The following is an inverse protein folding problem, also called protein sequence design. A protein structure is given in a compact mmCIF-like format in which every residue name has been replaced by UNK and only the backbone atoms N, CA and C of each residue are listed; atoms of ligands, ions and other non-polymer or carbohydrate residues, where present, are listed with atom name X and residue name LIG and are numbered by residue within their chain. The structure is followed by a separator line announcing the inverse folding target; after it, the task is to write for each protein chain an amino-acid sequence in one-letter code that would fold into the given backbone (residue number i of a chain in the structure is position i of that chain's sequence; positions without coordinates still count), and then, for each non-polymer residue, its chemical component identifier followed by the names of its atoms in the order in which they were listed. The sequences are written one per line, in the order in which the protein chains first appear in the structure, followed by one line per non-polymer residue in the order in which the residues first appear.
data_IF_422794820614
#
_entry.id   IF_422794820614
#
_cell.length_a   1.000
_cell.length_b   1.000
_cell.length_c   1.000
_cell.angle_alpha   90.00
_cell.angle_beta   90.00
_cell.angle_gamma   90.00
#
_symmetry.space_group_name_H-M   'P 1'
#
loop_
_entity.id
_entity.type
_entity.pdbx_description
1 polymer ?
#
# COMPACT_ATOMS: atom_id res chain seq x y z
N UNK A 1 34.22 18.70 2.67
CA UNK A 1 33.43 17.78 1.80
C UNK A 1 33.85 17.34 0.29
N UNK A 2 34.32 18.55 -0.44
CA UNK A 2 34.32 18.66 -1.90
C UNK A 2 35.88 17.68 -2.07
N UNK A 3 36.44 17.54 -1.24
CA UNK A 3 38.30 16.65 -1.50
C UNK A 3 38.17 15.37 -1.41
N UNK A 4 37.05 14.51 -1.37
CA UNK A 4 36.61 13.26 -1.23
C UNK A 4 36.27 12.58 -1.93
N UNK A 5 35.88 13.33 -3.22
CA UNK A 5 34.29 13.20 -4.36
C UNK A 5 35.83 13.01 -4.92
N UNK A 6 36.73 13.85 -4.97
CA UNK A 6 37.89 13.88 -6.51
C UNK A 6 38.85 12.35 -5.83
N UNK A 7 38.77 11.85 -4.91
CA UNK A 7 39.60 10.60 -5.36
C UNK A 7 38.82 9.41 -5.41
N UNK A 8 37.93 9.41 -5.78
CA UNK A 8 36.94 8.23 -6.72
C UNK A 8 36.81 8.27 -8.08
N UNK A 9 37.73 9.01 -8.92
CA UNK A 9 37.03 9.45 -10.37
C UNK A 9 35.96 9.38 -10.81
N UNK A 10 35.15 9.61 -9.59
CA UNK A 10 33.44 10.05 -10.51
C UNK A 10 33.24 11.50 -10.44
N UNK A 11 33.74 12.57 -10.29
CA UNK A 11 33.47 13.75 -10.26
C UNK A 11 33.87 14.34 -12.13
N UNK A 12 34.56 14.02 -12.86
CA UNK A 12 34.96 14.10 -13.86
C UNK A 12 34.24 13.43 -15.00
N UNK A 13 32.82 12.75 -14.63
CA UNK A 13 31.73 12.43 -15.65
C UNK A 13 30.16 13.09 -15.45
N UNK A 14 30.37 13.42 -14.26
CA UNK A 14 29.13 13.94 -13.94
C UNK A 14 28.87 15.76 -14.98
N UNK A 15 28.55 15.14 -15.87
CA UNK A 15 28.39 16.54 -16.57
C UNK A 15 26.67 16.80 -16.39
N UNK A 16 26.22 17.64 -16.15
CA UNK A 16 25.17 18.50 -15.71
C UNK A 16 24.72 19.04 -17.07
N UNK A 17 24.16 17.86 -18.06
CA UNK A 17 23.97 18.54 -19.93
C UNK A 17 22.30 19.06 -19.23
N UNK A 18 22.66 20.43 -20.05
CA UNK A 18 21.44 20.82 -20.42
C UNK A 18 20.54 20.32 -20.36
N UNK A 19 19.21 20.48 -20.12
CA UNK A 19 17.89 19.62 -20.64
C UNK A 19 18.04 19.51 -22.30
N UNK A 20 18.11 20.14 -22.98
CA UNK A 20 18.32 20.07 -24.48
C UNK A 20 19.31 19.15 -24.97
N UNK A 21 20.26 18.96 -24.05
CA UNK A 21 21.14 17.59 -24.31
C UNK A 21 20.95 16.00 -24.11
N UNK A 22 20.00 16.17 -22.77
CA UNK A 22 19.68 14.77 -22.15
C UNK A 22 19.20 14.03 -23.19
N UNK A 23 18.45 14.21 -24.46
CA UNK A 23 17.37 13.57 -25.15
C UNK A 23 18.01 13.93 -26.72
N UNK A 24 18.74 13.94 -26.91
CA UNK A 24 19.20 13.57 -28.41
C UNK A 24 19.12 12.43 -29.29
N UNK A 25 18.51 11.86 -30.40
CA UNK A 25 18.91 10.93 -30.78
C UNK A 25 19.39 10.04 -30.83
N UNK A 26 20.96 10.82 -30.92
CA UNK A 26 21.97 9.57 -30.82
C UNK A 26 22.71 9.00 -29.45
N UNK A 27 21.77 9.62 -28.02
CA UNK A 27 22.59 8.88 -26.95
C UNK A 27 21.94 7.91 -26.91
N UNK A 28 20.60 7.29 -28.01
CA UNK A 28 19.52 6.17 -27.98
C UNK A 28 20.61 4.58 -28.34
N UNK A 29 20.80 5.34 -29.03
CA UNK A 29 21.44 3.98 -29.40
C UNK A 29 22.71 3.00 -28.44
N UNK A 30 23.08 3.98 -27.86
CA UNK A 30 24.06 3.59 -26.46
C UNK A 30 23.35 3.60 -25.20
N UNK A 31 22.00 3.23 -24.60
CA UNK A 31 21.77 2.77 -23.61
C UNK A 31 22.37 3.80 -22.27
N UNK A 32 22.03 4.92 -21.79
CA UNK A 32 22.42 5.60 -20.83
C UNK A 32 21.29 5.44 -19.47
N UNK A 33 22.03 4.95 -18.52
CA UNK A 33 21.93 4.63 -16.40
C UNK A 33 21.10 5.78 -16.86
N UNK A 34 19.56 5.90 -16.14
CA UNK A 34 18.50 6.92 -15.34
C UNK A 34 18.96 6.80 -13.75
N UNK A 35 19.90 7.76 -13.52
CA UNK A 35 20.06 8.08 -12.05
C UNK A 35 19.23 9.09 -11.58
N UNK A 36 18.65 8.25 -10.30
CA UNK A 36 17.76 9.10 -9.64
C UNK A 36 18.46 9.35 -8.82
N UNK A 37 18.67 10.59 -8.58
CA UNK A 37 19.26 11.70 -7.29
C UNK A 37 18.06 11.80 -6.04
N UNK A 38 18.02 11.07 -4.76
CA UNK A 38 16.95 11.05 -3.84
C UNK A 38 16.98 12.28 -2.95
N UNK A 39 18.27 13.42 -2.99
CA UNK A 39 18.15 14.25 -1.99
C UNK A 39 17.46 15.35 -2.95
N UNK A 40 17.48 15.15 -4.18
CA UNK A 40 16.93 16.41 -5.54
C UNK A 40 16.18 16.47 -6.21
N UNK A 41 15.83 14.79 -6.36
CA UNK A 41 14.38 14.32 -7.09
C UNK A 41 14.87 14.92 -8.54
N UNK A 42 16.25 14.93 -8.83
CA UNK A 42 16.75 15.28 -10.10
C UNK A 42 17.09 13.72 -10.19
N UNK A 43 17.01 13.83 -12.12
CA UNK A 43 17.64 12.22 -12.65
C UNK A 43 18.87 13.28 -13.48
N UNK A 44 20.28 12.55 -13.60
CA UNK A 44 21.15 12.92 -13.17
C UNK A 44 21.69 11.65 -14.45
N UNK A 45 22.28 11.98 -15.86
CA UNK A 45 22.07 11.00 -16.84
C UNK A 45 23.97 10.28 -16.50
N UNK A 46 24.24 9.47 -17.04
CA UNK A 46 25.22 8.52 -17.12
C UNK A 46 24.91 7.64 -18.10
N UNK A 47 26.28 7.13 -19.02
CA UNK A 47 26.78 6.66 -19.80
C UNK A 47 26.53 4.88 -19.47
N UNK A 48 25.61 4.04 -19.78
CA UNK A 48 25.29 2.58 -19.98
C UNK A 48 24.47 2.01 -20.87
N UNK A 49 24.88 0.67 -21.10
CA UNK A 49 25.05 0.41 -21.59
C UNK A 49 23.11 -0.30 -21.92
N UNK A 50 22.56 0.16 -23.35
CA UNK A 50 21.14 -0.09 -23.67
C UNK A 50 21.54 -2.05 -23.98
N UNK A 51 21.09 -2.46 -23.51
CA UNK A 51 20.77 -4.02 -24.50
C UNK A 51 19.05 -3.64 -25.12
N UNK A 52 18.83 -3.34 -26.59
CA UNK A 52 17.78 -3.95 -27.35
C UNK A 52 17.26 -5.32 -26.85
N UNK A 53 16.64 -5.49 -25.99
CA UNK A 53 15.59 -6.79 -25.66
C UNK A 53 14.78 -6.95 -26.76
N UNK A 54 15.18 -7.45 -28.21
CA UNK A 54 13.92 -7.98 -28.36
C UNK A 54 14.54 -8.30 -30.31
N UNK A 55 14.60 -9.27 -30.51
CA UNK A 55 14.92 -9.73 -32.15
C UNK A 55 13.74 -9.96 -32.85
N UNK A 56 12.61 -9.80 -32.16
CA UNK A 56 11.43 -9.65 -32.85
C UNK A 56 11.25 -8.18 -33.95
N UNK A 57 10.85 -8.27 -35.35
CA UNK A 57 10.76 -7.18 -36.16
C UNK A 57 9.96 -6.25 -35.95
N UNK A 58 8.88 -6.75 -34.87
CA UNK A 58 7.83 -5.30 -34.64
C UNK A 58 7.64 -4.91 -33.47
N UNK A 59 8.64 -5.30 -32.07
CA UNK A 59 8.88 -4.78 -31.13
C UNK A 59 9.68 -3.94 -30.63
N UNK A 60 9.55 -2.48 -30.29
CA UNK A 60 10.84 -1.72 -29.85
C UNK A 60 10.30 -1.45 -28.68
N UNK A 61 11.15 -2.75 -27.69
CA UNK A 61 11.31 -3.01 -26.33
C UNK A 61 12.79 -2.46 -26.11
N UNK A 62 12.92 -1.24 -25.17
CA UNK A 62 14.12 -0.95 -24.47
C UNK A 62 13.92 -1.35 -22.94
N UNK A 63 15.33 -1.63 -22.84
CA UNK A 63 15.64 -1.82 -21.21
C UNK A 63 16.25 -0.65 -20.39
N UNK A 64 16.33 -0.07 -19.31
CA UNK A 64 16.74 0.54 -18.45
C UNK A 64 17.22 0.06 -17.75
N UNK A 65 18.68 0.20 -17.04
CA UNK A 65 18.91 0.08 -15.43
C UNK A 65 18.56 1.04 -14.85
N UNK A 66 18.25 1.59 -13.93
CA UNK A 66 17.74 2.44 -13.05
C UNK A 66 18.88 2.29 -11.95
N UNK A 67 19.84 3.60 -11.56
CA UNK A 67 21.01 3.82 -10.63
C UNK A 67 20.69 4.66 -9.55
N UNK A 68 19.89 4.47 -8.20
CA UNK A 68 20.11 5.41 -7.32
C UNK A 68 21.51 5.80 -6.73
N UNK A 69 21.90 7.10 -6.60
CA UNK A 69 22.94 7.96 -5.63
C UNK A 69 22.35 7.88 -4.41
N UNK A 70 22.81 7.00 -3.61
CA UNK A 70 22.60 7.22 -2.06
C UNK A 70 24.16 7.58 -1.42
N UNK A 71 24.72 8.58 -0.33
CA UNK A 71 25.67 8.89 0.37
C UNK A 71 26.78 8.98 -0.98
N UNK A 72 26.62 9.65 -2.24
CA UNK A 72 27.65 9.74 -3.02
C UNK A 72 28.11 8.54 -3.37
N UNK A 73 27.40 6.91 -3.47
CA UNK A 73 27.72 5.57 -4.18
C UNK A 73 26.31 5.42 -5.24
N UNK A 74 26.77 5.12 -6.43
CA UNK A 74 25.58 4.84 -7.09
C UNK A 74 25.29 3.46 -6.25
N UNK A 75 24.08 3.11 -6.12
CA UNK A 75 23.44 1.60 -6.33
C UNK A 75 22.50 1.05 -7.33
N UNK A 76 22.72 0.03 -7.92
CA UNK A 76 21.60 -0.64 -8.56
C UNK A 76 20.45 -0.76 -7.81
N UNK A 77 19.32 -0.28 -8.51
CA UNK A 77 17.82 -0.32 -7.19
C UNK A 77 17.15 -0.95 -8.34
N UNK A 78 16.95 -1.31 -9.72
CA UNK A 78 16.06 -2.23 -10.47
C UNK A 78 16.02 -1.70 -11.72
N UNK A 79 15.20 -2.33 -12.64
CA UNK A 79 15.77 -2.68 -13.66
C UNK A 79 14.09 -1.81 -14.49
N UNK A 80 14.09 -0.89 -15.96
CA UNK A 80 12.77 -0.80 -16.59
C UNK A 80 12.63 -1.26 -17.62
N UNK A 81 11.70 -1.73 -18.21
CA UNK A 81 11.35 -1.89 -19.20
C UNK A 81 10.02 -1.04 -20.17
N UNK A 82 10.37 -0.44 -21.03
CA UNK A 82 9.56 0.66 -21.83
C UNK A 82 9.30 -0.46 -23.22
N UNK A 83 7.92 -0.69 -23.36
CA UNK A 83 7.48 -0.58 -24.57
C UNK A 83 5.92 -0.04 -24.92
N UNK A 84 6.07 0.36 -26.46
CA UNK A 84 5.10 0.53 -27.19
C UNK A 84 3.56 0.25 -26.81
N UNK A 85 2.37 0.50 -26.51
CA UNK A 85 1.43 -0.24 -26.54
C UNK A 85 0.82 -0.43 -28.01
N UNK A 86 0.68 -1.51 -28.35
CA UNK A 86 -0.05 -2.58 -29.69
C UNK A 86 -1.17 -1.67 -29.95
N UNK A 87 -1.98 -1.37 -29.07
CA UNK A 87 -3.48 -0.22 -29.96
C UNK A 87 -3.12 0.97 -29.58
N UNK A 88 -2.09 1.56 -29.24
CA UNK A 88 -2.37 2.90 -29.21
C UNK A 88 -0.50 3.45 -29.30
N UNK A 89 -0.16 4.10 -30.14
CA UNK A 89 1.16 4.47 -30.15
C UNK A 89 1.79 5.93 -29.73
N UNK A 90 0.31 6.56 -29.16
CA UNK A 90 0.78 6.92 -27.62
C UNK A 90 0.73 6.64 -26.43
N UNK A 91 0.61 5.74 -26.26
CA UNK A 91 0.53 4.69 -25.05
C UNK A 91 2.25 4.07 -24.82
N UNK A 92 2.70 4.42 -23.24
CA UNK A 92 3.85 3.72 -23.12
C UNK A 92 3.42 2.64 -21.93
N UNK A 93 4.03 0.98 -22.07
CA UNK A 93 3.80 0.53 -20.93
C UNK A 93 5.49 0.35 -20.21
N UNK A 94 5.19 0.59 -18.80
CA UNK A 94 6.09 0.90 -18.30
C UNK A 94 6.06 -0.20 -17.44
N UNK A 95 6.87 -1.46 -17.60
CA UNK A 95 7.49 -2.40 -16.46
C UNK A 95 8.81 -2.02 -15.74
N UNK A 96 8.07 -2.10 -14.40
CA UNK A 96 9.73 -1.88 -13.59
C UNK A 96 9.54 -3.07 -12.68
N UNK A 97 10.80 -3.21 -12.16
CA UNK A 97 11.45 -4.71 -11.53
C UNK A 97 12.26 -3.68 -10.10
N UNK A 98 11.64 -3.28 -9.06
CA UNK A 98 12.59 -1.98 -8.66
C UNK A 98 12.64 -2.65 -7.30
N UNK A 99 14.05 -2.92 -6.36
CA UNK A 99 14.13 -3.45 -5.25
C UNK A 99 13.13 -3.29 -4.41
N UNK A 100 12.36 -4.60 -3.31
CA UNK A 100 11.73 -4.14 -2.33
C UNK A 100 11.89 -3.30 -0.95
N UNK A 101 13.43 -3.16 -0.72
CA UNK A 101 13.92 -2.97 0.26
C UNK A 101 13.98 -1.52 0.34
N UNK A 102 13.86 -0.56 -0.99
CA UNK A 102 13.94 0.89 -0.90
C UNK A 102 12.82 1.45 -0.30
N UNK A 103 12.72 3.03 0.01
CA UNK A 103 11.89 3.72 0.98
C UNK A 103 10.75 3.81 0.03
N UNK A 104 9.48 4.06 0.30
CA UNK A 104 8.28 4.28 -0.48
C UNK A 104 8.45 6.11 -0.95
N UNK A 105 8.88 6.95 -0.01
CA UNK A 105 9.43 8.24 -0.71
C UNK A 105 10.45 8.05 -1.87
N UNK A 106 11.42 7.20 -2.03
CA UNK A 106 12.15 7.21 -3.24
C UNK A 106 11.43 6.65 -4.01
N UNK A 107 10.61 5.21 -3.90
CA UNK A 107 10.07 5.54 -5.33
C UNK A 107 9.27 6.07 -5.80
N UNK A 108 8.35 6.80 -4.69
CA UNK A 108 7.51 8.09 -5.28
C UNK A 108 8.00 8.85 -6.42
N UNK A 109 8.82 9.52 -5.95
CA UNK A 109 10.02 10.45 -6.41
C UNK A 109 10.16 10.12 -7.61
N UNK A 110 11.04 8.15 -7.80
CA UNK A 110 11.16 8.07 -9.09
C UNK A 110 10.09 7.95 -9.98
N UNK A 111 9.07 7.19 -9.49
CA UNK A 111 7.73 7.28 -10.82
C UNK A 111 7.75 8.49 -10.77
N UNK A 112 7.07 9.65 -10.56
CA UNK A 112 6.98 11.03 -10.73
C UNK A 112 8.23 11.42 -12.29
N UNK A 113 9.47 11.30 -11.02
CA UNK A 113 10.23 11.51 -12.21
C UNK A 113 10.44 11.00 -13.91
N UNK A 114 10.23 9.73 -13.78
CA UNK A 114 10.31 8.75 -14.82
C UNK A 114 8.96 8.88 -15.77
N UNK A 115 7.84 9.73 -15.03
CA UNK A 115 6.47 9.57 -15.96
C UNK A 115 6.83 10.88 -16.85
N UNK A 116 7.69 12.41 -15.48
CA UNK A 116 7.87 13.72 -16.37
C UNK A 116 8.51 13.36 -17.62
N UNK A 117 9.67 12.33 -17.65
CA UNK A 117 10.86 12.10 -18.68
C UNK A 117 10.25 11.33 -19.91
N UNK A 118 9.38 10.30 -19.75
CA UNK A 118 8.38 10.11 -20.88
C UNK A 118 7.42 10.83 -21.22
N UNK A 119 6.50 11.63 -20.64
CA UNK A 119 6.25 12.52 -21.30
C UNK A 119 6.88 13.54 -22.16
N UNK A 120 7.78 14.22 -22.04
CA UNK A 120 8.96 15.03 -22.18
C UNK A 120 9.66 14.37 -23.43
N UNK A 121 9.85 13.23 -23.81
CA UNK A 121 10.83 12.44 -24.51
C UNK A 121 9.59 11.96 -25.83
N UNK A 122 8.83 10.92 -24.82
CA UNK A 122 8.81 10.14 -26.01
C UNK A 122 7.13 10.64 -26.61
N UNK A 123 6.69 12.08 -26.02
CA UNK A 123 5.30 12.28 -26.65
C UNK A 123 4.16 11.79 -25.77
N UNK A 124 4.56 10.61 -25.16
CA UNK A 124 3.43 9.96 -24.51
C UNK A 124 2.20 10.51 -24.25
N UNK A 125 0.80 10.17 -24.69
CA UNK A 125 -0.11 10.74 -23.56
C UNK A 125 -0.88 9.90 -22.40
N UNK A 126 -0.24 8.47 -22.54
CA UNK A 126 -0.60 7.48 -21.79
C UNK A 126 0.26 6.49 -21.03
N UNK A 127 0.90 6.98 -19.82
CA UNK A 127 1.78 5.76 -19.27
C UNK A 127 1.06 4.53 -18.16
N UNK A 128 1.50 3.15 -18.73
CA UNK A 128 0.62 2.15 -17.96
C UNK A 128 1.22 1.58 -17.56
N UNK A 129 1.22 1.00 -15.88
CA UNK A 129 2.33 -0.11 -15.57
C UNK A 129 1.23 -0.82 -14.52
N UNK A 130 2.12 -2.01 -14.18
CA UNK A 130 1.57 -3.43 -13.49
C UNK A 130 2.41 -3.53 -12.51
N UNK A 131 1.91 -3.89 -11.44
CA UNK A 131 2.75 -4.66 -10.14
C UNK A 131 1.66 -5.78 -9.56
N UNK A 132 2.55 -6.57 -8.80
CA UNK A 132 1.90 -7.34 -8.24
C UNK A 132 0.78 -6.77 -7.02
N UNK A 133 -0.36 -7.84 -7.10
CA UNK A 133 -1.50 -7.19 -6.21
C UNK A 133 -1.09 -6.98 -4.86
N UNK A 134 0.19 -7.92 -4.49
CA UNK A 134 0.47 -7.90 -2.68
C UNK A 134 1.70 -6.74 -2.94
N UNK A 135 1.91 -6.30 -3.48
CA UNK A 135 3.65 -5.07 -3.55
C UNK A 135 2.80 -4.02 -3.05
N UNK A 136 2.45 -3.76 -1.97
CA UNK A 136 1.59 -2.41 -1.47
C UNK A 136 2.29 -1.34 -1.53
N UNK A 137 4.32 -1.72 -1.27
CA UNK A 137 4.72 -0.24 -1.01
C UNK A 137 5.13 0.08 -2.96
N UNK A 138 4.87 -0.26 -4.01
CA UNK A 138 4.94 0.04 -5.15
C UNK A 138 4.03 0.68 -5.38
N UNK A 139 2.36 -0.22 -4.95
CA UNK A 139 1.14 0.17 -5.44
C UNK A 139 1.16 1.98 -4.54
N UNK A 140 1.25 2.18 -3.03
CA UNK A 140 1.48 3.05 -2.48
C UNK A 140 2.26 4.15 -3.88
N UNK A 141 3.08 3.87 -3.84
CA UNK A 141 4.14 4.67 -4.40
C UNK A 141 3.52 5.37 -5.88
N UNK A 142 3.06 4.36 -6.34
CA UNK A 142 2.30 4.65 -7.77
C UNK A 142 0.89 5.68 -7.22
N UNK A 143 0.19 5.36 -6.51
CA UNK A 143 -1.13 5.89 -6.28
C UNK A 143 -1.03 7.56 -6.20
N UNK A 144 0.37 7.95 -4.51
CA UNK A 144 1.34 9.03 -4.59
C UNK A 144 2.07 9.93 -5.37
N UNK A 145 2.07 9.21 -6.62
CA UNK A 145 2.92 9.36 -8.26
C UNK A 145 1.73 10.23 -9.19
N UNK A 146 0.12 9.86 -8.51
CA UNK A 146 -0.40 10.90 -9.43
C UNK A 146 -1.27 9.77 -10.40
N UNK A 147 -0.78 8.33 -10.63
CA UNK A 147 -1.55 6.94 -11.54
C UNK A 147 -2.72 6.61 -10.85
N UNK A 148 -3.37 6.38 -11.52
CA UNK A 148 -5.15 6.20 -11.26
C UNK A 148 -5.10 4.20 -11.47
N UNK A 149 -5.60 3.68 -10.80
CA UNK A 149 -5.99 2.11 -11.04
C UNK A 149 -6.93 1.87 -11.56
N UNK A 150 -6.57 0.71 -12.68
CA UNK A 150 -7.38 0.83 -13.66
C UNK A 150 -8.56 -0.50 -13.75
N UNK A 151 -7.35 -1.57 -12.65
CA UNK A 151 -8.42 -2.95 -12.70
C UNK A 151 -7.47 -3.98 -12.45
N UNK A 152 -7.54 -4.91 -12.18
CA UNK A 152 -6.94 -6.39 -12.01
C UNK A 152 -6.74 -6.90 -12.89
N UNK A 153 -5.57 -7.33 -13.54
CA UNK A 153 -5.40 -8.40 -14.37
C UNK A 153 -4.54 -9.50 -14.55
N UNK A 154 -4.74 -10.47 -15.02
CA UNK A 154 -4.25 -12.34 -14.37
C UNK A 154 -3.52 -13.03 -15.39
N UNK A 155 -2.31 -13.03 -14.97
CA UNK A 155 -1.73 -13.82 -15.63
C UNK A 155 -1.15 -15.15 -15.19
N UNK A 156 -0.77 -16.07 -16.05
CA UNK A 156 -0.03 -17.64 -15.66
C UNK A 156 1.71 -17.30 -15.50
N UNK A 157 2.09 -17.78 -14.35
CA UNK A 157 3.61 -17.56 -13.95
C UNK A 157 4.45 -19.06 -14.82
N UNK A 158 5.45 -18.42 -14.62
CA UNK A 158 6.68 -19.90 -15.31
C UNK A 158 6.20 -21.38 -14.56
N UNK A 159 5.23 -21.48 -13.73
CA UNK A 159 4.74 -22.44 -12.83
C UNK A 159 3.73 -22.80 -13.28
N UNK A 160 2.77 -22.02 -14.36
CA UNK A 160 1.66 -22.14 -14.38
C UNK A 160 0.35 -21.61 -13.14
N UNK A 161 0.85 -20.90 -12.60
CA UNK A 161 0.36 -20.83 -11.21
C UNK A 161 -0.56 -19.40 -11.43
N UNK A 162 -1.53 -18.88 -11.37
CA UNK A 162 -2.54 -17.60 -11.51
C UNK A 162 -2.17 -16.47 -10.75
N UNK A 163 -1.15 -15.65 -11.32
CA UNK A 163 -0.49 -14.03 -10.25
C UNK A 163 -1.80 -13.00 -10.81
N UNK A 164 -1.61 -12.34 -9.71
CA UNK A 164 -2.80 -10.98 -10.07
C UNK A 164 -1.78 -9.66 -9.77
N UNK A 165 -2.15 -8.83 -11.07
CA UNK A 165 -1.13 -7.59 -11.29
C UNK A 165 -2.33 -6.50 -11.61
N UNK A 166 -1.90 -5.52 -10.41
CA UNK A 166 -2.73 -4.06 -10.22
C UNK A 166 -2.01 -3.37 -11.59
N UNK A 167 -3.61 -3.08 -12.46
CA UNK A 167 -2.99 -2.35 -13.31
C UNK A 167 -3.36 -0.55 -13.13
N UNK A 168 -1.95 0.24 -13.23
CA UNK A 168 -2.24 1.62 -12.88
C UNK A 168 -1.85 2.20 -14.45
N UNK A 169 -2.17 3.20 -14.56
CA UNK A 169 -2.33 4.42 -15.65
C UNK A 169 -2.41 6.00 -15.27
N UNK A 170 -1.18 6.79 -15.84
CA UNK A 170 -1.02 8.21 -16.03
C UNK A 170 -1.23 9.01 -16.95
N UNK A 171 -2.08 9.79 -17.62
CA UNK A 171 -2.07 10.78 -18.33
C UNK A 171 -1.54 11.27 -18.63
N UNK A 172 -1.27 12.58 -19.10
CA UNK A 172 -0.07 13.53 -19.47
C UNK A 172 -0.75 14.22 -18.95
N UNK A 173 -2.26 14.97 -19.35
CA UNK A 173 -2.82 16.22 -18.58
C UNK A 173 -3.06 15.85 -16.86
N UNK A 174 -3.18 14.80 -16.12
CA UNK A 174 -2.77 14.59 -15.02
C UNK A 174 -1.76 14.38 -14.26
N UNK A 175 -0.66 14.60 -14.78
CA UNK A 175 0.95 14.27 -14.10
C UNK A 175 1.20 14.94 -13.36
N UNK A 176 0.24 16.37 -12.91
CA UNK A 176 1.13 17.14 -11.93
C UNK A 176 -0.29 17.13 -10.85
N UNK A 177 -0.98 15.88 -11.35
CA UNK A 177 -2.36 15.88 -9.72
C UNK A 177 -1.54 14.81 -8.43
N UNK A 178 -0.93 15.47 -7.60
CA UNK A 178 -0.47 14.44 -6.27
C UNK A 178 -1.94 13.91 -5.97
N UNK A 179 -1.70 12.49 -5.74
CA UNK A 179 -3.55 11.66 -5.23
C UNK A 179 -2.38 11.47 -3.86
N UNK A 180 -3.94 11.46 -3.08
CA UNK A 180 -3.41 11.16 -1.99
C UNK A 180 -4.06 9.69 -1.56
N UNK A 181 -3.53 8.57 -0.30
CA UNK A 181 -3.52 7.53 -0.44
C UNK A 181 -4.90 7.53 0.55
N UNK A 182 -5.36 6.62 0.27
CA UNK A 182 -7.01 6.77 1.21
C UNK A 182 -6.30 6.41 2.30
N UNK A 183 -5.61 5.48 2.88
CA UNK A 183 -5.04 5.39 4.16
C UNK A 183 -4.02 5.74 4.06
N UNK A 184 -2.85 6.78 4.67
CA UNK A 184 -1.32 6.41 4.52
C UNK A 184 -1.08 5.46 5.18
N UNK A 185 -0.06 5.46 4.41
CA UNK A 185 0.81 4.20 4.40
C UNK A 185 1.59 3.56 6.52
N UNK A 186 1.10 2.55 6.51
CA UNK A 186 1.31 2.06 8.06
C UNK A 186 2.25 1.41 7.65
N UNK A 187 3.56 2.67 8.41
CA UNK A 187 4.70 1.68 8.70
C UNK A 187 5.03 0.84 9.51
N UNK A 188 5.14 -0.52 9.64
CA UNK A 188 5.61 -1.37 10.20
C UNK A 188 5.95 -1.61 11.85
N UNK A 189 6.52 -0.24 11.98
CA UNK A 189 7.69 0.13 12.90
C UNK A 189 6.93 0.78 13.72
N UNK A 190 5.95 1.67 13.80
CA UNK A 190 5.54 2.92 14.27
C UNK A 190 4.19 2.44 15.26
N UNK A 191 3.58 1.71 14.85
CA UNK A 191 2.25 1.45 15.96
C UNK A 191 2.88 0.46 16.64
N UNK A 192 3.33 0.13 17.66
CA UNK A 192 3.47 -0.89 18.90
C UNK A 192 3.94 0.08 20.26
N UNK A 193 3.36 -0.88 21.18
CA UNK A 193 3.68 -1.18 22.54
C UNK A 193 5.02 -1.95 23.14
N UNK A 194 4.77 -2.36 23.98
CA UNK A 194 5.96 -3.31 24.70
C UNK A 194 4.82 -4.59 24.81
N UNK A 195 3.66 -4.96 24.38
CA UNK A 195 3.16 -6.15 24.04
C UNK A 195 3.28 -6.61 22.81
N UNK A 196 2.57 -5.98 21.77
CA UNK A 196 1.98 -5.99 20.60
C UNK A 196 2.44 -5.14 19.34
N UNK A 197 2.45 -5.22 18.38
CA UNK A 197 2.56 -4.18 17.09
C UNK A 197 1.42 -4.81 15.96
N UNK A 198 1.08 -3.59 15.40
CA UNK A 198 0.24 -3.35 14.32
C UNK A 198 1.19 -3.64 13.22
N UNK A 199 1.04 -4.41 11.93
CA UNK A 199 1.33 -3.95 10.70
C UNK A 199 0.54 -4.62 9.56
N UNK A 200 0.73 -3.80 8.24
CA UNK A 200 -0.55 -4.97 7.24
C UNK A 200 -0.06 -6.41 7.06
N UNK A 201 -1.66 -6.68 6.66
CA UNK A 201 -1.42 -8.16 6.61
C UNK A 201 -0.58 -9.05 5.31
N UNK A 202 -0.13 -9.46 5.78
CA UNK A 202 0.91 -10.13 4.70
C UNK A 202 0.43 -11.94 4.49
N UNK A 203 1.12 -12.67 3.12
CA UNK A 203 0.69 -13.72 2.87
C UNK A 203 0.86 -15.24 4.14
N UNK A 204 2.08 -14.52 5.19
CA UNK A 204 2.27 -15.22 6.06
C UNK A 204 1.30 -15.68 6.95
N UNK A 205 0.59 -14.75 7.12
CA UNK A 205 -0.90 -14.27 8.05
C UNK A 205 -1.98 -15.01 8.17
N UNK A 206 -2.35 -15.80 6.61
CA UNK A 206 -3.01 -16.03 5.70
C UNK A 206 -3.57 -17.70 7.09
N UNK A 207 -2.83 -18.47 7.63
CA UNK A 207 -2.94 -19.17 8.31
C UNK A 207 -3.50 -18.68 9.79
N UNK A 208 -3.07 -17.89 10.44
CA UNK A 208 -3.90 -17.15 11.75
C UNK A 208 -5.02 -16.28 11.66
N UNK A 209 -5.25 -15.86 10.64
CA UNK A 209 -6.61 -14.95 10.18
C UNK A 209 -7.29 -16.45 9.62
N UNK A 210 -7.35 -17.32 9.16
CA UNK A 210 -8.45 -18.68 9.12
C UNK A 210 -8.62 -19.76 10.45
N UNK A 211 -7.59 -19.30 11.11
CA UNK A 211 -7.37 -20.43 12.43
C UNK A 211 -8.71 -19.36 13.73
N UNK A 212 -8.19 -18.37 13.61
CA UNK A 212 -9.23 -17.01 14.30
C UNK A 212 -10.96 -17.68 13.37
N UNK A 213 -10.96 -17.22 12.45
CA UNK A 213 -12.13 -17.09 12.02
C UNK A 213 -12.98 -18.61 11.75
N UNK A 214 -12.16 -20.06 12.08
CA UNK A 214 -12.63 -21.19 11.98
C UNK A 214 -12.83 -21.53 13.45
N UNK A 215 -12.38 -20.77 14.53
CA UNK A 215 -12.51 -21.22 15.68
C UNK A 215 -14.33 -20.98 16.24
N UNK A 216 -15.11 -22.11 16.47
CA UNK A 216 -16.72 -22.11 16.81
C UNK A 216 -17.16 -20.93 17.55
N UNK A 217 -16.53 -20.18 18.73
CA UNK A 217 -16.50 -18.81 19.61
C UNK A 217 -16.28 -17.75 18.65
N UNK A 218 -14.85 -17.82 17.76
CA UNK A 218 -15.03 -16.86 16.69
C UNK A 218 -16.58 -16.47 16.28
N UNK A 219 -16.81 -17.90 15.57
CA UNK A 219 -17.45 -17.68 14.60
C UNK A 219 -18.83 -17.52 14.87
N UNK A 220 -19.56 -18.16 16.05
CA UNK A 220 -21.08 -17.36 16.67
C UNK A 220 -21.05 -16.14 17.08
N UNK A 221 -19.44 -15.32 16.91
CA UNK A 221 -20.00 -14.32 17.04
C UNK A 221 -19.67 -13.16 15.53
N UNK A 222 -18.58 -14.17 14.49
CA UNK A 222 -18.82 -13.44 13.31
C UNK A 222 -19.92 -13.09 12.24
N UNK A 223 -19.89 -12.17 11.68
CA UNK A 223 -20.50 -11.63 10.67
C UNK A 223 -21.13 -12.37 9.18
N UNK A 224 -19.95 -13.17 8.98
CA UNK A 224 -19.76 -13.64 7.68
C UNK A 224 -19.75 -15.47 7.94
N UNK A 225 -19.74 -15.76 6.90
CA UNK A 225 -19.47 -17.49 6.88
C UNK A 225 -18.11 -17.32 6.94
N UNK A 226 -17.47 -18.29 7.43
CA UNK A 226 -16.10 -18.94 7.54
C UNK A 226 -15.69 -18.86 6.25
N UNK A 227 -14.87 -18.35 5.91
CA UNK A 227 -13.89 -18.15 4.34
C UNK A 227 -13.03 -19.65 4.78
N UNK A 228 -12.70 -19.89 3.55
CA UNK A 228 -11.74 -21.21 3.31
C UNK A 228 -9.93 -20.53 2.84
N UNK A 229 -9.45 -21.10 3.44
CA UNK A 229 -8.02 -20.83 3.53
C UNK A 229 -7.46 -19.98 2.09
N UNK A 230 -8.17 -20.35 0.84
CA UNK A 230 -8.13 -19.62 -0.04
C UNK A 230 -8.48 -18.42 -0.60
N UNK A 231 -9.31 -18.32 0.03
CA UNK A 231 -10.59 -16.55 0.24
C UNK A 231 -9.72 -16.43 1.18
N UNK A 232 -9.37 -16.41 2.20
CA UNK A 232 -8.08 -15.62 3.31
C UNK A 232 -6.94 -15.17 2.54
N UNK A 233 -6.17 -15.74 1.94
CA UNK A 233 -4.82 -15.44 0.72
C UNK A 233 -5.17 -14.79 -0.03
N UNK A 234 -6.17 -14.82 -0.73
CA UNK A 234 -6.78 -13.79 -1.66
C UNK A 234 -7.27 -12.46 -1.23
N UNK A 235 -7.71 -12.61 0.04
CA UNK A 235 -8.49 -11.29 0.67
C UNK A 235 -7.07 -10.84 1.10
N UNK A 236 -6.10 -11.14 1.88
CA UNK A 236 -4.57 -11.01 2.25
C UNK A 236 -4.05 -10.41 1.12
N UNK A 237 -4.15 -10.67 0.22
CA UNK A 237 -2.95 -10.64 -1.36
C UNK A 237 -3.60 -8.84 -1.81
N UNK A 238 -4.99 -8.90 -1.27
CA UNK A 238 -5.05 -7.75 -1.85
C UNK A 238 -5.14 -6.49 -0.77
N UNK A 239 -4.61 -6.60 0.46
CA UNK A 239 -4.71 -5.76 1.75
C UNK A 239 -4.05 -4.16 0.52
N UNK A 240 -2.84 -4.54 0.69
CA UNK A 240 -1.84 -3.57 0.15
C UNK A 240 -2.88 -2.48 -1.12
N UNK A 241 -3.78 -3.17 -2.20
CA UNK A 241 -4.93 -2.14 -2.95
C UNK A 241 -5.39 -2.04 -2.18
N UNK A 242 -6.43 -2.61 -1.20
CA UNK A 242 -7.31 -1.91 -0.73
C UNK A 242 -6.90 -0.65 0.54
N UNK A 243 -5.82 -0.91 1.40
CA UNK A 243 -5.13 0.06 1.83
C UNK A 243 -4.86 1.47 1.43
N UNK A 244 -4.54 1.20 0.07
CA UNK A 244 -4.21 2.71 -0.97
C UNK A 244 -5.45 3.24 -1.84
N UNK A 245 -6.48 2.29 -1.99
CA UNK A 245 -7.86 2.71 -2.75
C UNK A 245 -9.06 1.97 -2.23
N UNK A 246 -9.05 1.14 -1.43
CA UNK A 246 -10.64 0.57 -1.36
C UNK A 246 -10.87 0.93 0.41
N UNK A 247 -12.17 0.18 0.67
CA UNK A 247 -12.91 0.48 1.58
C UNK A 247 -12.35 -0.03 2.82
N UNK A 248 -11.27 -0.87 3.21
CA UNK A 248 -10.56 -0.89 4.37
C UNK A 248 -9.31 -1.23 4.19
N UNK A 249 -8.55 -1.38 5.63
CA UNK A 249 -7.17 -1.67 5.93
C UNK A 249 -7.23 -2.81 6.95
N UNK A 250 -6.36 -3.65 6.25
CA UNK A 250 -6.67 -4.90 7.78
C UNK A 250 -4.88 -5.45 8.31
N UNK A 251 -4.84 -5.04 9.41
CA UNK A 251 -3.84 -5.10 10.24
C UNK A 251 -3.68 -6.64 10.54
N UNK A 252 -2.89 -7.36 10.64
CA UNK A 252 -2.40 -8.34 11.97
C UNK A 252 -1.80 -7.80 13.17
N UNK A 253 -1.94 -8.32 14.36
CA UNK A 253 -1.32 -8.16 15.55
C UNK A 253 -0.36 -9.03 15.93
N UNK A 254 0.60 -8.45 15.91
CA UNK A 254 1.82 -8.82 16.24
C UNK A 254 2.13 -9.08 17.84
N UNK A 255 2.65 -10.41 18.26
CA UNK A 255 2.76 -10.18 19.81
C UNK A 255 4.44 -9.79 20.29
N UNK A 256 4.93 -9.16 20.66
CA UNK A 256 6.27 -8.51 20.23
C UNK A 256 7.56 -9.05 21.35
N UNK A 257 7.12 -10.13 22.00
CA UNK A 257 8.04 -11.25 22.70
C UNK A 257 8.20 -12.14 21.17
N UNK A 258 7.25 -12.79 20.90
CA UNK A 258 7.55 -14.10 19.98
C UNK A 258 7.86 -13.95 18.46
N UNK A 259 7.19 -12.41 17.79
CA UNK A 259 7.11 -11.95 16.27
C UNK A 259 5.75 -13.04 15.88
N UNK A 260 4.92 -13.52 16.85
CA UNK A 260 3.54 -14.27 15.96
C UNK A 260 2.71 -13.51 16.18
N UNK A 261 1.75 -13.87 14.82
CA UNK A 261 0.78 -13.24 14.66
C UNK A 261 -0.29 -14.03 15.62
N UNK A 262 -0.86 -12.85 16.10
CA UNK A 262 -2.17 -13.28 17.49
C UNK A 262 -3.56 -12.87 17.04
N UNK A 263 -3.56 -12.51 16.38
CA UNK A 263 -5.42 -11.85 15.76
C UNK A 263 -4.96 -10.98 14.81
N UNK A 264 -5.90 -10.03 14.28
CA UNK A 264 -6.43 -9.22 13.28
C UNK A 264 -6.92 -7.83 13.68
N UNK A 265 -6.72 -6.56 13.46
CA UNK A 265 -7.60 -5.54 13.21
C UNK A 265 -8.16 -5.02 12.13
N UNK A 266 -9.30 -4.60 11.62
CA UNK A 266 -9.63 -3.79 10.45
C UNK A 266 -10.41 -2.37 11.09
N UNK A 267 -9.90 -1.57 9.92
CA UNK A 267 -11.25 -0.63 9.77
C UNK A 267 -11.43 -0.01 8.53
N UNK A 268 -12.59 0.06 8.09
CA UNK A 268 -13.69 0.12 6.84
C UNK A 268 -13.92 1.72 7.22
N UNK A 269 -13.51 2.10 5.86
CA UNK A 269 -14.38 3.72 5.63
C UNK A 269 -15.95 3.37 5.70
N UNK A 270 -16.75 4.04 6.17
CA UNK A 270 -18.18 4.01 6.32
C UNK A 270 -19.05 5.54 5.90
N UNK A 271 -19.89 5.67 6.10
CA UNK A 271 -20.56 7.16 5.38
C UNK A 271 -21.00 7.70 6.79
N UNK A 272 -20.85 8.57 6.90
CA UNK A 272 -20.09 9.87 6.16
C UNK A 272 -18.43 9.67 6.20
N UNK A 273 -17.88 10.62 5.09
CA UNK A 273 -16.24 10.63 5.32
C UNK A 273 -15.49 10.89 6.65
N UNK A 274 -14.28 10.17 6.82
CA UNK A 274 -13.82 10.16 8.09
C UNK A 274 -14.45 9.44 9.37
N UNK A 275 -15.42 8.90 8.95
CA UNK A 275 -16.04 7.67 9.94
C UNK A 275 -15.25 6.50 9.37
N UNK A 276 -14.88 5.82 10.72
CA UNK A 276 -13.83 4.21 10.78
C UNK A 276 -15.06 3.21 11.20
N UNK A 277 -15.18 2.03 10.88
CA UNK A 277 -15.83 0.90 11.67
C UNK A 277 -14.90 -0.16 11.85
N UNK A 278 -14.72 0.08 12.88
CA UNK A 278 -13.75 -1.18 13.68
C UNK A 278 -13.85 -2.52 13.72
N UNK A 279 -13.59 -3.34 13.42
CA UNK A 279 -13.51 -4.96 13.74
C UNK A 279 -12.33 -5.24 14.59
N UNK A 280 -12.01 -6.68 15.27
CA UNK A 280 -11.12 -7.38 15.26
C UNK A 280 -11.46 -9.28 15.79
N UNK A 281 -10.38 -9.53 15.76
CA UNK A 281 -10.33 -10.86 16.00
C UNK A 281 -8.88 -11.31 16.66
N UNK A 282 -9.31 -12.28 17.92
CA UNK A 282 -8.18 -12.68 18.27
C UNK A 282 -7.85 -14.27 18.47
N UNK A 283 -6.95 -14.87 18.69
CA UNK A 283 -6.45 -16.68 18.29
C UNK A 283 -6.91 -16.78 19.96
N UNK A 284 -7.19 -17.89 20.25
CA UNK A 284 -8.33 -18.13 21.40
C UNK A 284 -7.17 -18.60 22.34
N UNK A 285 -6.10 -18.71 22.50
CA UNK A 285 -4.76 -18.85 23.15
C UNK A 285 -4.31 -17.66 23.85
N UNK A 286 -5.06 -16.53 23.30
CA UNK A 286 -3.99 -15.03 23.21
C UNK A 286 -5.08 -14.25 23.71
N UNK A 287 -7.06 -15.06 24.26
CA UNK A 287 -7.66 -13.83 24.73
C UNK A 287 -7.37 -14.10 25.58
N UNK A 288 -7.94 -13.07 26.35
CA UNK A 288 -7.65 -12.22 28.16
C UNK A 288 -6.37 -12.10 28.46
N UNK A 289 -5.23 -11.67 27.51
CA UNK A 289 -4.53 -10.85 27.48
C UNK A 289 -4.44 -9.40 27.40
N UNK A 290 -5.60 -8.73 27.23
CA UNK A 290 -5.46 -7.22 26.83
C UNK A 290 -4.98 -7.28 25.38
N UNK A 291 -4.91 -7.81 24.49
CA UNK A 291 -4.43 -7.85 23.27
C UNK A 291 -5.28 -6.77 22.11
N UNK A 292 -6.71 -7.06 22.56
CA UNK A 292 -7.79 -6.31 21.51
C UNK A 292 -7.91 -4.92 21.83
N UNK A 293 -7.39 -4.72 23.38
CA UNK A 293 -7.87 -3.28 23.87
C UNK A 293 -6.51 -2.50 23.37
N UNK A 294 -5.33 -3.29 23.74
CA UNK A 294 -4.18 -2.62 23.39
C UNK A 294 -4.07 -2.66 21.53
N UNK A 295 -4.57 -3.03 20.81
CA UNK A 295 -4.77 -3.22 19.45
C UNK A 295 -5.54 -1.36 19.18
N UNK A 296 -6.86 -1.65 19.73
CA UNK A 296 -7.40 -0.41 19.51
C UNK A 296 -7.19 0.69 19.70
N UNK A 297 -6.06 0.67 21.19
CA UNK A 297 -5.45 1.83 20.95
C UNK A 297 -4.51 2.55 20.36
N UNK A 298 -3.26 1.29 19.89
CA UNK A 298 -2.99 1.83 18.41
C UNK A 298 -3.57 1.94 17.67
N UNK A 299 -4.19 1.44 16.87
CA UNK A 299 -5.31 1.97 15.63
C UNK A 299 -6.08 3.22 16.12
N UNK A 300 -6.13 3.84 17.15
CA UNK A 300 -6.89 5.22 17.56
C UNK A 300 -5.73 6.30 17.14
N UNK A 301 -4.52 5.58 17.73
CA UNK A 301 -2.99 6.73 17.42
C UNK A 301 -3.40 6.87 16.34
N UNK A 302 -3.02 6.03 15.43
CA UNK A 302 -3.04 6.22 13.78
C UNK A 302 -3.84 6.89 13.15
N UNK A 303 -5.35 6.59 13.30
CA UNK A 303 -6.65 6.77 12.51
C UNK A 303 -7.05 8.33 13.11
N UNK A 304 -6.46 8.73 14.43
CA UNK A 304 -6.56 10.17 14.59
C UNK A 304 -5.63 11.09 13.93
N UNK A 305 -4.19 10.90 14.42
CA UNK A 305 -3.08 11.52 14.26
C UNK A 305 -2.83 11.55 12.79
N UNK A 306 -2.58 10.41 11.77
CA UNK A 306 -2.18 10.20 10.63
C UNK A 306 -3.56 9.93 9.27
N UNK A 307 -4.09 9.02 9.59
CA UNK A 307 -5.68 8.65 8.90
C UNK A 307 -6.34 9.98 8.54
N UNK A 308 -7.04 10.74 9.46
CA UNK A 308 -7.42 12.22 9.33
C UNK A 308 -9.40 11.62 10.04
N UNK A 309 -9.39 10.59 10.53
CA UNK A 309 -10.70 10.38 10.75
C UNK A 309 -11.32 11.12 12.00
N UNK A 310 -12.00 11.26 12.41
CA UNK A 310 -13.02 12.20 13.04
C UNK A 310 -13.63 10.79 13.95
N UNK A 311 -14.39 10.04 13.65
CA UNK A 311 -15.08 9.08 14.79
C UNK A 311 -14.41 7.81 14.11
N UNK A 312 -14.45 7.26 15.36
CA UNK A 312 -14.43 5.55 14.98
C UNK A 312 -15.54 4.56 15.67
N UNK A 313 -16.10 3.42 15.08
CA UNK A 313 -16.99 2.75 15.36
C UNK A 313 -16.70 1.53 15.73
N UNK A 314 -17.70 0.63 16.70
CA UNK A 314 -17.35 -0.22 17.07
C UNK A 314 -18.75 -0.96 16.97
N UNK A 315 -19.00 -1.73 15.98
CA UNK A 315 -20.66 -2.84 16.28
C UNK A 315 -20.44 -3.93 17.20
N UNK A 316 -21.16 -4.32 18.29
CA UNK A 316 -20.91 -5.48 19.06
C UNK A 316 -22.39 -6.64 18.64
N UNK A 317 -22.59 -8.06 18.57
CA UNK A 317 -23.49 -8.31 18.18
C UNK A 317 -23.96 -8.79 19.95
N UNK A 318 -25.14 -8.14 20.10
CA UNK A 318 -25.76 -8.36 21.34
C UNK A 318 -25.49 -9.95 22.20
N UNK A 319 -25.19 -9.97 23.05
CA UNK A 319 -24.92 -11.21 24.45
C UNK A 319 -23.20 -11.08 24.10
N UNK A 320 -22.02 -10.69 23.19
CA UNK A 320 -21.11 -10.75 23.22
C UNK A 320 -20.49 -10.03 24.12
N UNK A 321 -20.32 -10.33 25.72
CA UNK A 321 -19.74 -9.73 27.07
C UNK A 321 -18.49 -9.62 26.71
N UNK A 322 -17.31 -10.59 26.41
CA UNK A 322 -16.29 -10.28 25.67
C UNK A 322 -16.09 -9.07 24.90
N UNK A 323 -16.82 -8.73 23.85
CA UNK A 323 -16.61 -7.71 22.89
C UNK A 323 -16.74 -6.46 22.98
N UNK A 324 -18.12 -6.43 24.14
CA UNK A 324 -18.55 -4.93 25.08
C UNK A 324 -17.49 -4.25 26.10
N UNK A 325 -16.75 -5.45 26.78
CA UNK A 325 -15.68 -5.48 28.00
C UNK A 325 -14.79 -4.52 27.13
N UNK A 326 -14.11 -5.07 25.54
CA UNK A 326 -13.52 -4.28 24.88
C UNK A 326 -13.40 -3.76 24.72
N UNK A 327 -14.39 -2.98 23.66
CA UNK A 327 -15.07 -1.45 23.35
C UNK A 327 -14.78 -1.06 24.36
N UNK A 328 -15.53 -0.86 25.71
CA UNK A 328 -15.44 -0.07 27.14
C UNK A 328 -14.20 0.20 27.66
N UNK A 329 -13.42 -1.11 27.46
CA UNK A 329 -11.75 -0.44 28.10
C UNK A 329 -11.01 -0.26 27.49
N UNK A 330 -11.36 -0.11 25.90
CA UNK A 330 -11.33 0.89 24.95
C UNK A 330 -11.05 2.16 24.90
N UNK A 331 -12.16 2.84 25.95
CA UNK A 331 -12.82 3.75 26.08
C UNK A 331 -13.88 4.26 24.86
N UNK A 332 -14.79 3.29 23.89
CA UNK A 332 -15.57 3.44 23.53
C UNK A 332 -17.11 3.61 24.35
N UNK A 333 -17.83 4.50 24.15
CA UNK A 333 -19.45 5.27 24.71
C UNK A 333 -20.12 4.23 23.96
N UNK A 334 -21.16 3.99 24.86
CA UNK A 334 -22.24 2.91 24.25
C UNK A 334 -23.01 3.98 23.67
N UNK A 335 -23.29 3.95 22.33
CA UNK A 335 -24.45 5.24 21.57
C UNK A 335 -26.12 4.63 21.44
N UNK A 336 -26.30 3.26 21.51
CA UNK A 336 -27.25 3.13 21.64
C UNK A 336 -27.37 0.90 20.73
N UNK A 337 -28.93 0.68 20.39
CA UNK A 337 -28.93 -0.50 20.04
C UNK A 337 -29.67 -0.19 18.53
N UNK A 338 -28.82 -1.01 17.61
CA UNK A 338 -29.93 -1.14 15.86
C UNK A 338 -30.22 -2.60 16.02
N UNK A 339 -31.62 -2.28 16.09
CA UNK A 339 -32.39 -3.79 16.42
C UNK A 339 -32.48 -4.48 14.79
N UNK A 340 -32.12 -5.72 14.99
CA UNK A 340 -31.96 -6.48 13.47
C UNK A 340 -31.01 -6.33 12.68
N UNK A 341 -29.84 -5.84 13.05
CA UNK A 341 -28.61 -4.86 11.96
C UNK A 341 -27.76 -6.01 11.67
N UNK A 342 -27.20 -6.81 12.69
CA UNK A 342 -26.44 -7.98 12.32
C UNK A 342 -26.55 -9.26 12.17
N UNK A 343 -26.39 -9.44 10.48
CA UNK A 343 -27.24 -11.11 10.16
C UNK A 343 -26.45 -12.14 10.14
N UNK A 344 -26.98 -13.61 10.75
CA UNK A 344 -26.20 -14.90 11.87
C UNK A 344 -26.31 -15.39 9.92
N UNK A 345 -25.50 -16.60 10.56
CA UNK A 345 -25.17 -17.83 9.90
C UNK A 345 -26.56 -18.61 9.13
N UNK A 346 -27.15 -18.78 10.21
CA UNK A 346 -28.38 -19.52 9.98
C UNK A 346 -29.52 -18.71 9.22
N UNK A 347 -29.40 -17.46 8.77
CA UNK A 347 -30.46 -16.43 8.23
C UNK A 347 -31.04 -15.65 8.82
N UNK A 348 -31.18 -15.81 10.21
CA UNK A 348 -31.76 -14.62 11.03
C UNK A 348 -30.98 -13.98 11.67
N UNK A 349 -31.12 -12.80 12.45
CA UNK A 349 -30.70 -11.54 12.72
C UNK A 349 -30.44 -11.05 14.03
N UNK A 350 -29.37 -10.53 14.32
CA UNK A 350 -29.46 -10.09 15.68
C UNK A 350 -29.20 -8.58 15.94
N UNK A 351 -29.05 -8.10 16.96
CA UNK A 351 -28.87 -6.72 17.52
C UNK A 351 -27.39 -5.88 17.25
N UNK A 352 -27.54 -5.21 17.08
CA UNK A 352 -26.08 -4.87 17.37
C UNK A 352 -26.49 -3.57 18.44
N UNK A 353 -25.42 -4.10 19.61
CA UNK A 353 -24.82 -2.95 20.63
C UNK A 353 -23.83 -2.58 19.63
N UNK A 354 -23.96 -0.60 19.79
CA UNK A 354 -23.53 0.47 18.52
C UNK A 354 -22.58 1.16 19.76
N UNK A 355 -21.14 1.42 19.51
CA UNK A 355 -20.22 2.20 20.32
C UNK A 355 -19.40 3.09 19.49
N UNK A 356 -18.85 4.12 20.10
CA UNK A 356 -18.49 5.22 18.85
C UNK A 356 -16.85 5.77 20.13
N UNK A 357 -16.27 6.05 19.18
CA UNK A 357 -14.77 6.78 20.50
C UNK A 357 -14.62 8.42 19.14
N UNK A 358 -14.80 9.44 19.79
CA UNK A 358 -14.66 10.52 19.06
C UNK A 358 -13.15 10.82 19.09
N UNK A 359 -12.20 11.70 18.08
CA UNK A 359 -11.05 12.16 18.15
C UNK A 359 -11.39 13.56 19.31
N UNK A 360 -10.05 13.03 20.15
CA UNK A 360 -10.32 14.31 21.23
C UNK A 360 -9.54 15.69 20.63
N UNK A 361 -8.67 15.29 19.75
CA UNK A 361 -8.02 16.50 18.77
C UNK A 361 -9.01 17.38 18.25
N UNK A 362 -9.85 17.28 17.93
CA UNK A 362 -11.33 18.19 17.24
C UNK A 362 -12.03 18.58 18.19
N UNK A 363 -12.45 19.55 17.89
CA UNK A 363 -13.53 20.56 18.20
C UNK A 363 -15.01 20.36 17.54
N UNK A 364 -16.04 19.89 18.45
CA UNK A 364 -17.40 19.46 18.45
C UNK A 364 -17.86 20.23 18.63
N UNK A 365 -19.31 20.97 17.08
CA UNK A 365 -19.82 22.14 17.48
C UNK A 365 -21.23 21.38 18.22
N UNK A 366 -20.99 22.32 19.54
CA UNK A 366 -22.62 21.42 20.35
C UNK A 366 -23.10 22.54 19.32
N UNK A 367 -24.92 21.84 19.25
CA UNK A 367 -25.64 22.68 19.10
C UNK A 367 -26.34 23.09 20.73
N UNK A 368 -26.35 24.50 20.66
CA UNK A 368 -27.22 25.10 21.53
C UNK A 368 -28.63 25.02 21.09
N UNK A 369 -29.68 24.54 22.10
CA UNK A 369 -31.32 24.42 21.44
C UNK A 369 -31.44 25.82 21.81
#
# INVERSE_FOLDING_TARGET
MNSEINSLGYENNIQTIPESHLFSENNYKQGIPIIYHSESDKIIDQRCETRLLDETPNKKSITHKIHVIRKCKPEHIGDIFLRSSENDENSIILDINIHTSLEEKIKTGLFRTLSMLLFKKYKALRIETRTLIDNHKVINSLVLSGYSFEGISQKLNSKSELQEFAVFSLLRDHSNTAKNLLFPAVDSNIYRDEKIALRLAEPKDTFCMWLEQSNPESSKWGLFETASLDEIKQKISRCGLNSALGPNILLTIIECSTGNAVGKIVIRNVVPPHVGDVGYGILPEYRGLGYAVRALNLLKKWAFNEAGYVRLELGVKEGNIASERVARKGGFEFEGMRPGRLKNHDGSYSNEMHYFFLNPNISYRKIED
#
